data_IF_827333655416
#
_entry.id   IF_827333655416
#
_cell.length_a   1.000
_cell.length_b   1.000
_cell.length_c   1.000
_cell.angle_alpha   90.00
_cell.angle_beta   90.00
_cell.angle_gamma   90.00
#
_symmetry.space_group_name_H-M   'P 1'
#
loop_
_entity.id
_entity.type
_entity.pdbx_description
1 polymer ?
#
# COMPACT_ATOMS: atom_id res chain seq x y z
N UNK A 1 -23.85 19.89 2.47
CA UNK A 1 -23.32 18.49 2.36
C UNK A 1 -21.66 18.66 2.27
N UNK A 2 -20.74 18.21 3.59
CA UNK A 2 -19.73 18.98 4.07
C UNK A 2 -18.08 18.12 2.96
N UNK A 3 -17.74 19.28 2.45
CA UNK A 3 -17.03 19.01 1.92
C UNK A 3 -15.40 18.17 2.72
N UNK A 4 -14.91 16.94 2.55
CA UNK A 4 -13.89 16.59 3.38
C UNK A 4 -12.72 17.17 3.00
N UNK A 5 -12.20 17.93 3.83
CA UNK A 5 -10.81 18.37 3.73
C UNK A 5 -9.68 17.32 4.14
N UNK A 6 -9.49 16.83 3.26
CA UNK A 6 -8.26 16.01 3.02
C UNK A 6 -7.13 17.10 3.82
N UNK A 7 -6.98 17.21 5.40
CA UNK A 7 -6.19 18.41 5.88
C UNK A 7 -4.79 16.75 5.77
N UNK A 8 -4.05 17.88 5.07
CA UNK A 8 -2.61 17.72 5.42
C UNK A 8 -2.09 17.63 6.99
N UNK A 9 -1.61 16.22 7.29
CA UNK A 9 -1.14 15.85 8.66
C UNK A 9 0.12 17.08 9.33
N UNK A 10 -0.70 18.00 10.23
CA UNK A 10 0.42 18.87 11.16
C UNK A 10 1.39 17.23 11.66
N UNK A 11 2.91 18.67 11.79
CA UNK A 11 3.73 17.83 12.68
C UNK A 11 3.35 17.43 14.06
N UNK A 12 2.27 18.06 14.60
CA UNK A 12 2.48 17.13 16.22
C UNK A 12 1.21 15.89 15.93
N UNK A 13 0.73 15.90 14.70
CA UNK A 13 -0.58 14.47 14.73
C UNK A 13 0.38 13.63 13.94
N UNK A 14 1.59 13.83 13.03
CA UNK A 14 2.45 12.87 12.54
C UNK A 14 3.13 12.28 13.41
N UNK A 15 3.99 13.20 14.26
CA UNK A 15 4.41 12.46 15.77
C UNK A 15 3.37 11.74 16.18
N UNK A 16 2.09 11.60 16.88
CA UNK A 16 1.42 10.79 17.57
C UNK A 16 1.08 9.55 16.53
N UNK A 17 1.24 9.92 15.84
CA UNK A 17 1.10 8.62 14.93
C UNK A 17 2.01 7.67 13.94
N UNK A 18 3.00 8.57 14.42
CA UNK A 18 4.58 7.40 14.46
C UNK A 18 4.44 7.30 15.93
N UNK A 19 4.42 7.55 16.88
CA UNK A 19 4.63 7.11 18.47
C UNK A 19 3.51 5.60 18.66
N UNK A 20 2.12 5.91 17.93
CA UNK A 20 1.13 4.68 17.81
C UNK A 20 1.90 3.81 17.10
N UNK A 21 2.40 3.69 15.94
CA UNK A 21 2.81 2.88 14.84
C UNK A 21 4.38 1.98 16.04
N UNK A 22 4.76 2.88 16.67
CA UNK A 22 6.09 2.41 17.04
C UNK A 22 5.96 1.47 18.50
N UNK A 23 4.36 1.49 18.86
CA UNK A 23 3.79 1.01 19.41
C UNK A 23 3.02 -0.64 19.15
N UNK A 24 3.02 -1.21 17.83
CA UNK A 24 2.91 -1.35 17.16
C UNK A 24 1.56 -1.78 16.27
N UNK A 25 1.04 -0.50 16.30
CA UNK A 25 -0.24 -0.13 15.67
C UNK A 25 -0.37 -0.36 14.11
N UNK A 26 0.80 -0.68 13.42
CA UNK A 26 1.21 -0.82 11.79
C UNK A 26 0.72 -2.47 11.72
N UNK A 27 0.85 -3.21 12.92
CA UNK A 27 0.71 -4.61 12.40
C UNK A 27 -0.48 -5.13 12.74
N UNK A 28 -1.07 -4.90 14.19
CA UNK A 28 -2.20 -5.11 14.99
C UNK A 28 -2.87 -4.46 15.58
N UNK A 29 -4.01 -4.55 16.13
CA UNK A 29 -4.65 -3.09 16.92
C UNK A 29 -3.63 -3.08 18.50
N UNK A 30 -3.12 -1.62 18.61
CA UNK A 30 -2.61 -1.33 20.24
C UNK A 30 -3.55 -0.79 21.24
N UNK A 31 -2.89 -1.06 22.24
CA UNK A 31 -3.55 -0.44 23.40
C UNK A 31 -3.00 0.81 23.77
N UNK A 32 -3.44 1.64 23.30
CA UNK A 32 -2.94 3.33 23.92
C UNK A 32 -3.49 3.92 25.15
N UNK A 33 -2.79 4.52 25.68
CA UNK A 33 -3.75 5.39 26.87
C UNK A 33 -2.99 7.22 26.77
N UNK A 34 -4.05 7.64 26.92
CA UNK A 34 -3.97 9.43 26.41
C UNK A 34 -2.82 9.81 27.20
N UNK A 35 -2.54 8.84 28.78
CA UNK A 35 -1.26 8.92 29.73
C UNK A 35 0.16 8.84 29.11
N UNK A 36 -0.08 7.85 28.53
CA UNK A 36 1.55 7.07 28.32
C UNK A 36 1.49 8.00 27.00
N UNK A 37 0.62 7.85 25.87
CA UNK A 37 1.01 8.96 25.40
C UNK A 37 1.12 10.45 25.13
N UNK A 38 0.47 10.80 25.92
CA UNK A 38 0.90 12.14 26.56
C UNK A 38 2.22 12.68 26.89
N UNK A 39 2.91 11.48 27.97
CA UNK A 39 4.55 11.76 28.59
C UNK A 39 4.86 11.66 27.64
N UNK A 40 4.87 10.56 26.12
CA UNK A 40 6.24 10.29 24.99
C UNK A 40 5.94 11.66 24.11
N UNK A 41 4.68 12.18 24.38
CA UNK A 41 4.47 13.39 23.37
C UNK A 41 4.76 14.92 24.12
N UNK A 42 5.54 14.90 25.64
CA UNK A 42 5.46 15.87 26.28
C UNK A 42 4.71 16.82 26.39
N UNK A 43 3.32 16.55 26.52
CA UNK A 43 2.04 17.16 26.18
C UNK A 43 0.94 16.58 27.51
N UNK A 44 -0.06 17.01 27.65
CA UNK A 44 -1.17 17.30 28.47
C UNK A 44 -1.89 15.89 28.12
N UNK A 45 -2.92 14.97 28.68
CA UNK A 45 -3.47 14.14 28.11
C UNK A 45 -4.76 14.63 27.52
N UNK A 46 -4.91 15.60 27.52
CA UNK A 46 -5.87 16.33 26.74
C UNK A 46 -5.30 16.62 25.31
N UNK A 47 -4.42 17.54 25.34
CA UNK A 47 -3.91 16.80 24.17
C UNK A 47 -3.33 16.30 23.41
N UNK A 48 -3.41 14.76 24.27
CA UNK A 48 -3.17 13.38 23.38
C UNK A 48 -4.28 12.96 22.85
N UNK A 49 -5.32 13.12 23.88
CA UNK A 49 -6.96 12.86 23.46
C UNK A 49 -7.03 13.61 21.80
N UNK A 50 -7.02 14.95 21.89
CA UNK A 50 -7.19 15.89 21.06
C UNK A 50 -6.48 15.52 19.60
N UNK A 51 -5.17 15.17 19.48
CA UNK A 51 -4.42 14.46 18.14
C UNK A 51 -5.14 13.18 17.92
N UNK A 52 -5.41 12.39 18.95
CA UNK A 52 -5.56 11.00 18.28
C UNK A 52 -7.33 11.17 17.87
N UNK A 53 -8.24 12.35 18.55
CA UNK A 53 -9.63 12.78 17.69
C UNK A 53 -9.11 13.45 16.01
N UNK A 54 -7.91 14.46 16.17
CA UNK A 54 -7.70 14.69 15.00
C UNK A 54 -7.00 13.57 13.69
N UNK A 55 -6.71 12.61 14.17
CA UNK A 55 -6.11 11.45 13.52
C UNK A 55 -7.43 10.27 12.97
N UNK A 56 -7.93 10.35 13.83
CA UNK A 56 -9.27 9.41 13.40
C UNK A 56 -9.71 10.48 12.30
N UNK A 57 -10.22 11.64 12.79
CA UNK A 57 -11.18 12.59 11.86
C UNK A 57 -10.68 12.68 10.58
N UNK A 58 -9.21 12.51 10.00
CA UNK A 58 -8.34 12.37 9.28
C UNK A 58 -8.38 11.37 8.31
N UNK A 59 -8.82 9.89 8.99
CA UNK A 59 -9.26 8.41 8.57
C UNK A 59 -7.42 7.91 8.35
N UNK A 60 -6.46 8.82 9.11
CA UNK A 60 -5.18 8.17 9.72
C UNK A 60 -5.32 6.61 10.36
N UNK A 61 -6.39 6.82 11.37
CA UNK A 61 -6.48 5.25 12.77
C UNK A 61 -8.09 5.01 12.82
N UNK A 62 -7.90 3.80 13.04
CA UNK A 62 -9.55 3.92 13.92
C UNK A 62 -9.19 3.14 15.14
N UNK A 63 -10.14 3.40 15.91
CA UNK A 63 -10.13 3.60 17.25
C UNK A 63 -11.38 2.88 17.96
N UNK A 64 -11.37 2.08 18.98
CA UNK A 64 -11.90 1.31 20.17
C UNK A 64 -11.87 2.02 21.61
N UNK A 65 -13.03 2.55 22.13
CA UNK A 65 -12.60 3.00 23.52
C UNK A 65 -13.36 2.52 24.34
N UNK A 66 -12.43 2.30 25.29
CA UNK A 66 -12.57 0.78 26.38
C UNK A 66 -12.46 1.29 27.61
N UNK A 67 -12.68 0.37 28.52
CA UNK A 67 -12.84 1.78 30.14
C UNK A 67 -11.42 1.60 30.84
N UNK A 68 -10.39 1.03 29.93
CA UNK A 68 -9.15 1.02 30.46
C UNK A 68 -8.50 1.74 29.55
N UNK A 69 -8.80 2.24 28.22
CA UNK A 69 -8.47 2.95 27.30
C UNK A 69 -8.78 3.02 25.92
N UNK A 70 -7.92 2.91 25.22
CA UNK A 70 -8.35 2.68 23.73
C UNK A 70 -7.38 1.69 22.94
N UNK A 71 -8.12 1.00 21.87
CA UNK A 71 -7.43 0.17 20.68
C UNK A 71 -6.99 1.00 19.70
N UNK A 72 -6.07 1.04 18.93
CA UNK A 72 -6.15 1.97 18.36
C UNK A 72 -5.13 1.12 17.39
N UNK A 73 -5.89 1.44 15.85
CA UNK A 73 -5.28 0.60 14.55
C UNK A 73 -4.88 1.85 13.40
N UNK A 74 -3.58 1.77 12.56
CA UNK A 74 -3.39 2.37 11.58
C UNK A 74 -4.27 1.85 10.72
N UNK A 75 -4.36 3.10 9.39
CA UNK A 75 -5.06 2.18 8.27
C UNK A 75 -3.88 2.86 7.15
N UNK A 76 -4.44 2.08 6.02
CA UNK A 76 -3.64 2.16 4.38
C UNK A 76 -3.36 3.70 4.99
N UNK A 77 -4.07 4.58 4.65
CA UNK A 77 -3.66 6.37 4.67
C UNK A 77 -2.42 6.55 5.96
N UNK A 78 -2.99 6.23 7.37
CA UNK A 78 -1.53 6.49 8.39
C UNK A 78 -0.43 6.07 8.32
N UNK A 79 -0.68 4.49 7.50
CA UNK A 79 0.77 4.21 6.97
C UNK A 79 1.31 4.76 5.62
N UNK A 80 0.70 5.02 5.12
CA UNK A 80 0.99 5.82 3.57
C UNK A 80 1.74 7.60 4.32
N UNK A 81 1.66 7.66 5.14
CA UNK A 81 1.50 9.18 5.71
C UNK A 81 3.22 9.03 6.81
N UNK A 82 3.13 7.91 7.10
CA UNK A 82 4.48 7.40 7.51
C UNK A 82 5.62 7.41 6.80
N UNK A 83 5.29 6.33 5.27
CA UNK A 83 6.26 6.34 4.66
C UNK A 83 6.50 7.49 3.87
N UNK A 84 5.83 8.49 3.47
CA UNK A 84 6.41 9.87 2.98
C UNK A 84 8.01 10.71 3.75
N UNK A 85 7.07 10.49 5.60
CA UNK A 85 7.90 11.02 6.57
C UNK A 85 9.22 10.22 6.24
N UNK A 86 9.30 8.58 6.60
CA UNK A 86 10.35 8.02 6.01
C UNK A 86 11.21 8.53 4.92
N UNK A 87 10.77 8.10 3.77
CA UNK A 87 10.84 8.63 2.21
C UNK A 87 12.23 10.07 2.12
N UNK A 88 11.34 11.22 2.93
CA UNK A 88 12.22 11.83 3.35
C UNK A 88 13.33 11.95 3.91
N UNK A 89 13.53 11.38 4.82
CA UNK A 89 14.40 10.85 6.10
C UNK A 89 15.39 10.13 5.11
N UNK A 90 14.95 9.30 4.15
CA UNK A 90 16.01 8.26 3.38
C UNK A 90 16.69 9.34 2.44
N UNK A 91 15.84 10.42 2.04
CA UNK A 91 16.87 11.37 1.15
C UNK A 91 17.85 12.64 1.85
N UNK A 92 17.44 13.02 3.05
CA UNK A 92 18.66 13.44 3.84
C UNK A 92 19.40 12.55 3.91
N UNK A 93 19.79 11.39 4.15
CA UNK A 93 20.18 10.76 5.29
C UNK A 93 21.19 9.94 4.70
N UNK A 94 20.78 9.36 3.52
CA UNK A 94 21.11 7.91 2.41
C UNK A 94 21.43 8.93 1.48
N UNK A 95 23.13 8.44 1.29
CA UNK A 95 23.48 8.96 0.03
C UNK A 95 23.25 8.44 -1.17
N UNK A 96 22.60 9.13 -1.90
CA UNK A 96 22.01 8.55 -3.56
C UNK A 96 22.09 7.46 -3.74
N UNK A 97 21.86 6.56 -3.27
CA UNK A 97 21.73 5.29 -3.58
C UNK A 97 20.36 4.47 -3.97
N UNK A 98 20.20 4.44 -5.31
CA UNK A 98 19.48 4.38 -6.37
C UNK A 98 18.76 3.55 -5.68
N UNK A 99 17.36 3.47 -6.03
CA UNK A 99 16.15 2.34 -5.55
C UNK A 99 16.92 1.03 -6.44
N UNK A 100 17.03 -0.13 -5.29
CA UNK A 100 17.74 -1.17 -6.04
C UNK A 100 16.07 -2.62 -6.02
N UNK A 101 15.54 -3.16 -7.22
CA UNK A 101 15.14 -3.90 -7.15
C UNK A 101 15.67 -5.23 -7.62
N UNK A 102 15.14 -6.19 -6.36
CA UNK A 102 15.64 -7.49 -7.29
C UNK A 102 14.54 -8.18 -7.63
N UNK A 103 14.32 -9.49 -8.95
CA UNK A 103 13.45 -10.31 -9.10
C UNK A 103 13.96 -11.54 -9.83
N UNK A 104 13.10 -12.00 -10.32
CA UNK A 104 13.35 -12.71 -11.86
C UNK A 104 12.55 -12.13 -12.83
N UNK A 105 13.81 -13.22 -14.10
CA UNK A 105 13.20 -12.36 -15.32
C UNK A 105 12.36 -13.48 -16.09
N UNK A 106 10.81 -13.03 -16.58
CA UNK A 106 9.74 -13.92 -16.69
C UNK A 106 9.80 -13.27 -18.19
N UNK A 107 9.22 -14.81 -19.28
CA UNK A 107 8.34 -14.35 -20.48
C UNK A 107 7.00 -13.54 -20.45
N UNK A 108 6.69 -12.99 -20.92
CA UNK A 108 5.23 -12.27 -21.09
C UNK A 108 4.55 -12.75 -22.71
N UNK A 109 3.11 -12.47 -22.60
CA UNK A 109 2.73 -12.68 -24.42
C UNK A 109 3.12 -11.74 -25.00
N UNK A 110 4.39 -11.01 -25.16
CA UNK A 110 4.97 -10.30 -26.35
C UNK A 110 3.93 -9.30 -26.68
N UNK A 111 3.40 -8.56 -26.03
CA UNK A 111 2.39 -7.06 -26.02
C UNK A 111 3.29 -5.98 -26.06
N UNK A 112 4.16 -6.41 -25.48
CA UNK A 112 4.95 -4.83 -24.84
C UNK A 112 5.32 -4.38 -26.44
N UNK A 113 5.71 -5.18 -27.22
CA UNK A 113 6.45 -4.69 -28.29
C UNK A 113 5.68 -4.03 -29.32
N UNK A 114 4.53 -3.99 -29.04
CA UNK A 114 3.08 -3.52 -29.94
C UNK A 114 3.40 -2.43 -28.90
N UNK A 115 2.85 -1.79 -27.97
CA UNK A 115 3.16 -0.19 -27.55
C UNK A 115 4.06 0.60 -27.50
N UNK A 116 5.73 0.01 -27.41
CA UNK A 116 6.75 0.65 -27.54
C UNK A 116 7.44 0.68 -29.01
N UNK A 117 6.72 -0.10 -30.06
CA UNK A 117 6.84 0.50 -31.33
C UNK A 117 5.48 1.49 -31.89
N UNK A 118 4.95 1.93 -31.10
CA UNK A 118 3.80 3.16 -31.91
C UNK A 118 4.41 4.33 -31.85
N UNK A 119 4.27 4.82 -33.22
CA UNK A 119 5.20 6.21 -33.31
C UNK A 119 5.09 7.39 -32.47
N UNK A 120 3.89 7.53 -31.74
CA UNK A 120 3.87 8.49 -31.12
C UNK A 120 4.57 8.03 -29.58
N UNK A 121 4.94 7.25 -29.32
CA UNK A 121 5.59 6.48 -27.83
C UNK A 121 7.20 6.83 -27.88
N UNK A 122 7.41 6.40 -29.44
CA UNK A 122 8.89 5.78 -29.83
C UNK A 122 9.53 7.52 -30.00
N UNK A 123 8.82 8.52 -30.33
CA UNK A 123 9.35 9.99 -30.63
C UNK A 123 9.54 10.68 -28.91
N UNK A 124 8.32 10.02 -28.20
CA UNK A 124 8.54 10.39 -26.68
C UNK A 124 9.72 10.05 -25.76
N UNK A 125 10.07 8.52 -26.08
CA UNK A 125 11.42 7.74 -25.54
C UNK A 125 12.71 8.42 -25.97
N UNK A 126 12.63 8.97 -27.34
CA UNK A 126 13.83 10.14 -28.13
C UNK A 126 14.04 11.28 -27.32
N UNK A 127 12.85 11.69 -27.73
CA UNK A 127 12.24 13.42 -26.54
C UNK A 127 12.98 13.07 -25.39
N UNK A 128 12.34 12.31 -24.45
CA UNK A 128 12.41 12.60 -22.92
C UNK A 128 13.39 11.91 -22.50
N UNK A 129 14.03 10.79 -23.07
CA UNK A 129 14.99 9.73 -22.66
C UNK A 129 16.69 9.51 -23.50
N UNK A 130 16.14 10.36 -24.85
CA UNK A 130 17.57 10.33 -25.45
C UNK A 130 18.06 8.92 -25.94
N UNK A 131 16.88 8.03 -26.30
CA UNK A 131 16.93 6.61 -27.21
C UNK A 131 15.91 6.25 -27.79
N UNK A 132 16.20 5.30 -28.89
CA UNK A 132 14.84 4.86 -29.37
C UNK A 132 14.83 3.27 -28.60
N UNK A 133 13.93 2.86 -28.14
CA UNK A 133 13.31 1.90 -27.45
C UNK A 133 13.52 0.73 -28.27
N UNK A 134 14.05 -0.07 -27.86
CA UNK A 134 13.49 -1.95 -27.85
C UNK A 134 12.84 -2.40 -28.21
N UNK A 135 12.14 -2.49 -29.49
CA UNK A 135 10.80 -3.32 -29.70
C UNK A 135 10.02 -4.16 -28.35
N UNK A 136 10.04 -4.16 -27.59
CA UNK A 136 9.67 -5.02 -26.42
C UNK A 136 9.92 -4.40 -25.18
N UNK A 137 9.46 -5.10 -24.07
CA UNK A 137 9.55 -4.77 -22.61
C UNK A 137 10.46 -5.60 -22.08
N UNK A 138 11.51 -5.99 -21.02
CA UNK A 138 11.75 -6.94 -20.10
C UNK A 138 10.44 -7.12 -18.64
N UNK A 139 10.63 -8.31 -18.42
CA UNK A 139 9.24 -8.65 -17.26
C UNK A 139 10.44 -9.00 -16.19
N UNK A 140 10.19 -8.45 -15.01
CA UNK A 140 10.26 -8.66 -14.23
C UNK A 140 9.76 -9.37 -12.89
N UNK A 141 9.56 -10.54 -12.38
CA UNK A 141 9.05 -10.71 -11.38
C UNK A 141 9.40 -10.22 -10.09
N UNK A 142 9.17 -9.24 -9.58
CA UNK A 142 9.63 -8.90 -8.24
C UNK A 142 9.58 -9.83 -7.22
N UNK A 143 10.28 -10.00 -5.62
CA UNK A 143 10.66 -10.50 -4.85
C UNK A 143 9.91 -9.54 -3.71
N UNK A 144 9.02 -10.48 -2.55
CA UNK A 144 8.70 -9.78 -1.49
C UNK A 144 9.22 -8.25 -1.06
N UNK A 145 10.73 -8.45 -0.83
CA UNK A 145 11.40 -7.05 -0.53
C UNK A 145 10.66 -5.81 -1.30
N UNK A 146 11.16 -6.20 -2.22
CA UNK A 146 11.00 -5.09 -3.69
C UNK A 146 10.20 -5.08 -3.91
N UNK A 147 9.16 -5.79 -3.79
CA UNK A 147 7.63 -5.17 -4.20
C UNK A 147 7.13 -4.05 -2.97
N UNK A 148 7.81 -4.15 -1.81
CA UNK A 148 7.24 -3.21 -0.76
C UNK A 148 8.55 -2.14 -1.06
N UNK A 149 9.44 -2.23 -0.95
CA UNK A 149 9.99 -1.06 -1.82
C UNK A 149 9.47 0.05 -2.82
N UNK A 150 8.79 -1.28 -4.24
CA UNK A 150 8.59 -0.43 -4.97
C UNK A 150 7.30 0.50 -5.09
N UNK A 151 6.56 0.77 -3.54
CA UNK A 151 6.28 1.91 -3.24
C UNK A 151 7.33 3.43 -3.13
N UNK A 152 8.29 3.25 -2.99
CA UNK A 152 9.17 4.41 -3.51
C UNK A 152 9.41 4.93 -4.45
N UNK A 153 9.29 4.00 -5.37
CA UNK A 153 9.32 4.44 -6.90
C UNK A 153 7.95 5.44 -7.03
N UNK A 154 7.18 5.36 -6.60
CA UNK A 154 6.19 6.36 -7.24
C UNK A 154 6.07 7.83 -6.06
N UNK A 155 6.96 7.79 -5.10
CA UNK A 155 7.16 9.24 -4.82
C UNK A 155 8.18 9.65 -5.35
N UNK A 156 9.13 9.34 -6.23
CA UNK A 156 10.18 9.52 -6.96
C UNK A 156 9.41 10.49 -7.96
N UNK A 157 10.36 11.47 -8.69
CA UNK A 157 10.14 12.24 -9.22
C UNK A 157 10.08 11.61 -10.79
N UNK A 158 8.59 11.56 -11.41
CA UNK A 158 8.40 10.64 -12.78
C UNK A 158 8.53 11.70 -13.80
N UNK A 159 8.26 11.69 -15.34
CA UNK A 159 8.69 12.06 -16.64
C UNK A 159 7.07 12.80 -16.92
N UNK A 160 7.00 14.24 -16.75
CA UNK A 160 5.05 14.02 -16.66
C UNK A 160 4.77 13.94 -18.56
N UNK A 161 4.10 14.13 -18.24
CA UNK A 161 2.96 13.16 -19.72
C UNK A 161 2.48 14.63 -20.59
N UNK A 162 2.46 15.84 -19.66
CA UNK A 162 2.00 17.15 -20.22
C UNK A 162 3.37 17.29 -21.19
N UNK A 163 3.00 17.24 -22.34
CA UNK A 163 3.52 18.13 -23.55
C UNK A 163 3.15 17.11 -24.79
N UNK A 164 2.69 17.60 -25.87
CA UNK A 164 2.23 17.14 -27.22
C UNK A 164 0.58 15.83 -27.28
N UNK A 165 -0.33 16.74 -27.32
CA UNK A 165 -1.46 16.30 -27.86
C UNK A 165 -1.56 15.11 -28.39
N UNK A 166 -1.58 13.88 -27.57
CA UNK A 166 -1.43 12.72 -27.67
C UNK A 166 -2.98 12.45 -26.93
N UNK A 167 -4.37 11.71 -27.13
CA UNK A 167 -5.06 10.90 -26.26
C UNK A 167 -4.36 9.85 -25.84
N UNK A 168 -4.42 10.27 -24.18
CA UNK A 168 -4.12 8.55 -23.46
C UNK A 168 -5.10 7.71 -24.51
N UNK A 169 -4.36 6.16 -24.70
CA UNK A 169 -5.66 5.11 -25.38
C UNK A 169 -6.60 4.85 -23.01
N UNK A 170 -7.57 5.38 -23.55
CA UNK A 170 -8.58 4.44 -22.46
C UNK A 170 -8.28 3.43 -22.11
N UNK A 171 -7.21 3.05 -21.45
CA UNK A 171 -6.71 1.64 -20.89
C UNK A 171 -7.91 1.43 -19.59
N UNK A 172 -9.10 1.07 -19.56
CA UNK A 172 -9.50 0.53 -18.73
C UNK A 172 -9.18 -0.34 -17.75
N UNK A 173 -8.90 -0.51 -16.64
CA UNK A 173 -8.48 -2.05 -16.06
C UNK A 173 -9.30 -3.27 -16.48
N UNK A 174 -10.64 -3.37 -16.98
CA UNK A 174 -11.56 -4.21 -17.63
C UNK A 174 -11.17 -4.71 -18.56
N UNK A 175 -10.65 -3.76 -19.83
CA UNK A 175 -10.34 -4.15 -21.20
C UNK A 175 -9.47 -5.20 -21.60
N UNK A 176 -8.86 -5.49 -20.23
CA UNK A 176 -8.03 -6.94 -20.46
C UNK A 176 -8.81 -8.35 -20.41
N UNK A 177 -9.99 -8.18 -20.88
CA UNK A 177 -11.19 -9.67 -20.87
C UNK A 177 -12.08 -9.61 -22.19
N UNK A 178 -11.87 -8.40 -22.75
CA UNK A 178 -12.93 -8.49 -24.25
C UNK A 178 -12.49 -8.42 -25.69
N UNK A 179 -11.15 -8.56 -25.59
CA UNK A 179 -10.98 -8.84 -27.30
C UNK A 179 -11.35 -10.15 -27.73
N UNK A 180 -12.43 -9.81 -28.80
CA UNK A 180 -13.18 -10.37 -29.57
C UNK A 180 -11.91 -10.90 -30.71
N UNK A 181 -11.71 -12.09 -31.06
CA UNK A 181 -10.88 -12.30 -31.67
C UNK A 181 -11.74 -12.66 -32.45
N UNK A 182 -11.85 -13.06 -33.76
CA UNK A 182 -12.86 -13.75 -34.93
C UNK A 182 -12.36 -15.00 -35.12
N UNK A 183 -13.20 -16.12 -34.82
CA UNK A 183 -12.88 -16.89 -35.49
C UNK A 183 -11.66 -18.18 -35.31
N UNK A 184 -12.16 -19.10 -34.56
CA UNK A 184 -11.62 -20.40 -34.40
C UNK A 184 -11.83 -20.75 -33.25
N UNK A 185 -12.38 -21.91 -32.38
CA UNK A 185 -12.53 -22.68 -30.93
C UNK A 185 -11.52 -23.45 -31.12
N UNK A 186 -10.68 -23.80 -30.69
CA UNK A 186 -10.13 -25.04 -30.24
C UNK A 186 -10.67 -25.57 -28.52
N UNK A 187 -11.27 -26.36 -29.32
CA UNK A 187 -12.04 -27.51 -27.78
C UNK A 187 -10.72 -27.84 -27.02
N UNK A 188 -10.72 -27.31 -25.47
CA UNK A 188 -9.78 -27.98 -24.74
C UNK A 188 -10.58 -28.99 -23.62
N UNK A 189 -10.58 -30.14 -23.89
CA UNK A 189 -11.46 -31.01 -22.71
C UNK A 189 -10.78 -31.09 -21.46
N UNK A 190 -11.82 -30.68 -20.28
CA UNK A 190 -11.63 -30.89 -19.17
C UNK A 190 -11.17 -31.89 -18.68
N UNK A 191 -9.71 -32.50 -18.03
CA UNK A 191 -9.48 -33.28 -17.11
C UNK A 191 -9.20 -33.56 -15.44
N UNK A 192 -9.46 -34.60 -15.01
CA UNK A 192 -10.43 -34.56 -13.73
C UNK A 192 -9.68 -33.56 -12.54
N UNK A 193 -10.64 -32.56 -12.16
CA UNK A 193 -10.16 -31.79 -10.50
C UNK A 193 -9.58 -32.89 -9.59
N UNK A 194 -8.47 -32.63 -9.23
CA UNK A 194 -8.06 -33.48 -7.49
C UNK A 194 -8.60 -33.17 -6.65
N UNK A 195 -9.52 -33.56 -6.13
CA UNK A 195 -10.24 -33.04 -5.12
C UNK A 195 -9.62 -32.67 -4.14
N UNK A 196 -9.71 -31.31 -3.12
CA UNK A 196 -8.92 -30.97 -1.68
C UNK A 196 -8.99 -31.75 -0.51
N UNK A 197 -8.32 -32.33 0.29
CA UNK A 197 -8.31 -33.24 1.38
C UNK A 197 -9.01 -32.46 2.37
N UNK A 198 -9.15 -33.42 3.30
CA UNK A 198 -10.41 -33.05 4.58
C UNK A 198 -9.56 -31.79 5.28
N UNK A 199 -10.43 -30.65 5.89
CA UNK A 199 -9.97 -29.73 7.33
C UNK A 199 -9.75 -30.81 8.16
N UNK A 200 -8.76 -30.24 8.84
CA UNK A 200 -8.40 -30.33 10.31
C UNK A 200 -9.92 -29.94 11.27
N UNK A 201 -9.85 -30.65 12.53
CA UNK A 201 -11.32 -30.81 13.56
C UNK A 201 -11.15 -29.54 14.08
N UNK A 202 -12.26 -28.91 13.77
CA UNK A 202 -12.45 -27.95 15.19
C UNK A 202 -12.29 -27.94 16.74
N UNK A 203 -11.68 -27.38 17.22
CA UNK A 203 -11.46 -27.29 19.01
C UNK A 203 -12.36 -26.71 19.65
N UNK A 204 -12.96 -27.97 20.14
CA UNK A 204 -14.36 -27.39 20.71
C UNK A 204 -14.48 -26.52 22.48
N UNK A 205 -14.81 -25.23 22.84
CA UNK A 205 -14.86 -24.88 23.71
C UNK A 205 -14.83 -25.19 25.05
N UNK A 206 -14.32 -25.35 25.62
CA UNK A 206 -14.53 -26.45 27.03
C UNK A 206 -15.21 -24.74 27.81
N UNK A 207 -16.15 -24.55 28.68
CA UNK A 207 -17.34 -24.27 29.29
C UNK A 207 -17.11 -24.97 30.70
N UNK A 208 -16.04 -24.17 31.25
CA UNK A 208 -15.96 -24.59 33.19
C UNK A 208 -16.26 -23.50 33.70
N UNK A 209 -17.67 -23.58 34.56
CA UNK A 209 -17.62 -23.09 35.54
C UNK A 209 -17.63 -23.28 37.19
N UNK A 210 -17.41 -22.42 38.08
CA UNK A 210 -17.57 -22.22 39.83
C UNK A 210 -15.56 -23.17 40.29
N UNK A 211 -15.78 -22.30 41.14
CA UNK A 211 -16.01 -22.05 42.01
C UNK A 211 -15.29 -20.36 42.84
N UNK A 212 -16.12 -19.70 43.71
CA UNK A 212 -15.51 -19.30 44.87
C UNK A 212 -15.04 -19.74 45.78
N UNK A 213 -13.92 -19.52 46.55
CA UNK A 213 -13.28 -19.10 47.98
C UNK A 213 -12.45 -18.49 48.20
N UNK A 214 -12.27 -17.55 48.98
CA UNK A 214 -11.53 -16.96 49.70
C UNK A 214 -11.72 -17.74 51.24
N UNK A 215 -10.88 -17.11 51.96
CA UNK A 215 -10.27 -16.37 53.42
C UNK A 215 -9.86 -14.98 53.15
#
# INVERSE_FOLDING_TARGET
MAESAAGTLGHDELLALKLVALDGGLASATKVSCGDLGDRLEASNQTASRRLQALEAGDYIDRDIVADGQWVTISDAGERALRSEYADYRRLFEEESGLTLTGSVTSGMGEGKHYITLPGYERQFETKLGYTPFPGTLNIDLDDASIRARAELEAQASIPDRELGGRRPDIRRGDLLSGRCGGRRPAVRAGPRDRPGPHPPRRRKHRGYRTRQAP
#
